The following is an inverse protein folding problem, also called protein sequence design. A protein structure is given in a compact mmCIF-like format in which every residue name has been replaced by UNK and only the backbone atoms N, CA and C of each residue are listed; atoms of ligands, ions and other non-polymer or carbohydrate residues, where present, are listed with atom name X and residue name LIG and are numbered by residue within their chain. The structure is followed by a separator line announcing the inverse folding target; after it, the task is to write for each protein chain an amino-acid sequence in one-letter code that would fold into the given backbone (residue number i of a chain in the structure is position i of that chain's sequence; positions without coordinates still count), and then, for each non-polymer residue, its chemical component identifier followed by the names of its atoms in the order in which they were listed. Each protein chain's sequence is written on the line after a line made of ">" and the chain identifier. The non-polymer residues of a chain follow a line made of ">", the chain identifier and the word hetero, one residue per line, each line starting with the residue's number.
data_IF_072725567780
#
_entry.id   IF_072725567780
#
_cell.length_a   1.000
_cell.length_b   1.000
_cell.length_c   1.000
_cell.angle_alpha   90.00
_cell.angle_beta   90.00
_cell.angle_gamma   90.00
#
_symmetry.space_group_name_H-M   'P 1'
#
loop_
_entity.id
_entity.type
_entity.pdbx_description
1 polymer ?
#
# COMPACT_ATOMS: atom_id res chain seq x y z
N UNK A 1 6.75 16.17 -6.91
CA UNK A 1 7.05 15.44 -5.97
C UNK A 1 6.25 14.13 -6.52
N UNK A 2 6.54 13.41 -5.34
CA UNK A 2 5.45 11.76 -5.79
C UNK A 2 4.55 12.05 -3.90
N UNK A 3 2.98 11.67 -3.99
CA UNK A 3 2.55 11.41 -2.79
C UNK A 3 1.99 10.58 -2.83
N UNK A 4 2.37 9.20 -1.96
CA UNK A 4 1.70 7.90 -1.58
C UNK A 4 0.39 8.43 -0.58
N UNK A 5 -1.00 7.38 -0.94
CA UNK A 5 -1.86 7.10 -0.20
C UNK A 5 -2.03 5.70 -0.19
N UNK A 6 -1.92 4.92 1.10
CA UNK A 6 -2.00 3.55 1.38
C UNK A 6 -2.80 3.79 2.50
N UNK A 7 -3.89 2.58 2.30
CA UNK A 7 -4.95 2.09 3.05
C UNK A 7 -4.91 0.47 3.49
N UNK A 8 -5.00 0.60 4.67
CA UNK A 8 -4.98 -1.23 4.88
C UNK A 8 -6.48 -1.85 4.83
N UNK A 9 -6.87 -2.40 3.85
CA UNK A 9 -7.81 -3.25 4.14
C UNK A 9 -7.72 -4.73 4.70
N UNK A 10 -7.17 -5.12 4.70
CA UNK A 10 -7.02 -6.71 5.36
C UNK A 10 -5.66 -6.98 6.45
N UNK A 11 -5.95 -7.13 7.54
CA UNK A 11 -5.15 -8.19 8.04
C UNK A 11 -5.63 -9.51 8.84
N UNK A 12 -4.83 -10.57 8.08
CA UNK A 12 -5.56 -11.88 8.79
C UNK A 12 -4.15 -12.91 8.23
N UNK A 13 -3.80 -13.57 9.60
CA UNK A 13 -2.55 -14.47 9.57
C UNK A 13 -1.65 -14.15 9.15
N UNK A 14 -0.98 -13.13 9.80
CA UNK A 14 -0.28 -12.36 9.07
C UNK A 14 0.21 -11.41 7.66
N UNK A 15 -0.75 -12.27 6.84
CA UNK A 15 -0.89 -11.23 5.47
C UNK A 15 -1.83 -10.03 5.77
N UNK A 16 -0.97 -8.53 5.10
CA UNK A 16 -1.55 -7.46 4.93
C UNK A 16 -1.50 -7.40 3.78
N UNK A 17 -3.13 -6.90 3.39
CA UNK A 17 -3.41 -6.23 1.98
C UNK A 17 -3.54 -4.57 2.12
N UNK A 18 -3.09 -4.27 1.57
CA UNK A 18 -3.48 -2.40 1.03
C UNK A 18 -3.92 -1.98 0.12
N UNK A 19 -4.53 -0.90 0.20
CA UNK A 19 -4.91 -0.20 -1.57
C UNK A 19 -4.09 1.06 -1.67
N UNK A 20 -3.29 0.97 -2.56
CA UNK A 20 -2.15 2.13 -2.70
C UNK A 20 -2.71 3.07 -3.89
N UNK A 21 -2.71 3.95 -3.58
CA UNK A 21 -2.48 5.34 -5.03
C UNK A 21 -1.38 6.63 -5.10
N UNK A 22 -0.91 6.60 -6.01
CA UNK A 22 0.60 7.26 -5.82
C UNK A 22 0.14 8.61 -7.27
N UNK A 23 0.17 10.09 -6.70
CA UNK A 23 -0.09 10.64 -7.38
C UNK A 23 1.26 11.92 -7.77
N UNK A 24 1.14 12.63 -8.21
CA UNK A 24 2.16 13.51 -8.97
C UNK A 24 1.13 14.82 -8.88
N UNK A 25 1.70 16.03 -8.40
CA UNK A 25 0.59 17.46 -8.94
C UNK A 25 -0.57 16.82 -8.48
N UNK A 26 -1.19 15.93 -7.81
CA UNK A 26 -2.59 15.86 -7.89
C UNK A 26 -3.13 14.61 -8.46
N UNK A 27 -2.51 14.26 -9.60
CA UNK A 27 -2.96 13.53 -10.59
C UNK A 27 -2.48 12.18 -10.42
N UNK A 28 -3.29 11.41 -10.67
CA UNK A 28 -3.07 9.99 -10.08
C UNK A 28 -1.91 9.36 -11.36
N UNK A 29 -1.19 8.25 -10.84
CA UNK A 29 0.49 8.21 -11.96
C UNK A 29 0.01 6.90 -11.64
N UNK A 30 -0.13 6.15 -10.68
CA UNK A 30 -0.45 4.74 -10.61
C UNK A 30 -1.27 4.52 -9.45
N UNK A 31 -2.09 3.36 -9.28
CA UNK A 31 -3.02 2.30 -8.69
C UNK A 31 -2.25 1.03 -8.38
N UNK A 32 -2.11 0.48 -7.31
CA UNK A 32 -1.49 -0.76 -6.78
C UNK A 32 -2.47 -1.58 -5.58
N UNK A 33 -2.91 -2.82 -5.59
CA UNK A 33 -3.15 -3.42 -4.39
C UNK A 33 -2.01 -4.32 -4.23
N UNK A 34 -1.18 -4.17 -3.33
CA UNK A 34 -0.58 -4.68 -2.56
C UNK A 34 -0.87 -5.77 -1.57
N UNK A 35 -0.03 -6.89 -1.15
CA UNK A 35 -0.39 -7.78 -0.49
C UNK A 35 1.38 -8.33 0.20
N UNK A 36 1.80 -8.16 1.48
CA UNK A 36 2.97 -8.35 2.45
C UNK A 36 2.93 -9.09 3.28
N UNK A 37 3.94 -10.38 3.51
CA UNK A 37 3.65 -10.72 4.91
C UNK A 37 4.45 -10.05 5.87
N UNK A 38 4.28 -9.83 7.05
CA UNK A 38 4.94 -9.51 7.98
C UNK A 38 5.94 -10.56 8.36
N UNK A 39 7.38 -10.31 8.22
CA UNK A 39 8.56 -11.18 8.62
C UNK A 39 8.93 -10.47 10.08
N UNK A 40 9.84 -11.08 10.91
CA UNK A 40 10.33 -10.20 12.23
C UNK A 40 11.02 -9.58 12.00
N UNK A 41 11.78 -8.74 12.48
CA UNK A 41 12.48 -7.88 12.19
C UNK A 41 13.65 -8.43 13.09
N UNK A 42 15.20 -8.98 12.28
CA UNK A 42 16.04 -9.75 13.38
C UNK A 42 17.15 -8.63 13.65
#
# INVERSE_FOLDING_TARGET
>A
QIRLEVEVMVVKRGIWKFKCRASVEGQTVTTAELMCTQKAAD
#
